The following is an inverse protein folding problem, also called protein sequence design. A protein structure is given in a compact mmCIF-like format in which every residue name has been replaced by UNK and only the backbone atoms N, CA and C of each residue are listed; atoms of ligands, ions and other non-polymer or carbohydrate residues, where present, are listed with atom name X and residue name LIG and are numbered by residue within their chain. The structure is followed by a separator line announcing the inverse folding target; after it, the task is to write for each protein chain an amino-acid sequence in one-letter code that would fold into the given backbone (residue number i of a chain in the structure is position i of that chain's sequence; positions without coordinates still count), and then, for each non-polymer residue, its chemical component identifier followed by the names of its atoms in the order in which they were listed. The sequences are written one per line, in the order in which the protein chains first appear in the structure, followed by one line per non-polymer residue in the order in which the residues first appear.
data_IF_288722647363
#
_entry.id   IF_288722647363
#
_cell.length_a   1.000
_cell.length_b   1.000
_cell.length_c   1.000
_cell.angle_alpha   90.00
_cell.angle_beta   90.00
_cell.angle_gamma   90.00
#
_symmetry.space_group_name_H-M   'P 1'
#
loop_
_entity.id
_entity.type
_entity.pdbx_description
1 polymer ?
#
# COMPACT_ATOMS: atom_id res chain seq x y z
N UNK A 1 10.01 0.67 65.74
CA UNK A 1 10.63 0.50 64.05
C UNK A 1 10.46 -0.47 63.00
N UNK A 2 9.51 -1.35 63.95
CA UNK A 2 8.58 -2.68 63.02
C UNK A 2 8.07 -2.47 61.86
N UNK A 3 6.84 -0.95 62.30
CA UNK A 3 5.96 -0.77 61.02
C UNK A 3 6.73 0.38 59.99
N UNK A 4 7.81 -0.13 60.32
CA UNK A 4 8.39 1.03 58.72
C UNK A 4 9.00 0.36 57.56
N UNK A 5 9.41 -0.79 58.29
CA UNK A 5 10.11 -2.33 57.86
C UNK A 5 8.96 -3.02 56.72
N UNK A 6 7.18 -3.10 57.26
CA UNK A 6 6.44 -4.11 56.39
C UNK A 6 5.97 -2.68 55.63
N UNK A 7 6.13 -1.50 55.71
CA UNK A 7 5.61 -0.60 54.52
C UNK A 7 6.18 -0.92 53.46
N UNK A 8 8.01 -0.77 53.62
CA UNK A 8 8.60 -0.76 52.32
C UNK A 8 8.69 -2.33 51.70
N UNK A 9 8.45 -3.63 52.37
CA UNK A 9 8.05 -4.88 51.66
C UNK A 9 7.09 -4.95 50.74
N UNK A 10 6.33 -4.39 51.30
CA UNK A 10 4.77 -4.49 50.69
C UNK A 10 4.94 -3.30 49.51
N UNK A 11 5.16 -2.05 49.77
CA UNK A 11 5.43 -0.85 48.37
C UNK A 11 6.53 -2.10 47.01
N UNK A 12 7.67 -2.43 47.62
CA UNK A 12 8.19 -3.18 46.66
C UNK A 12 7.45 -4.41 45.99
N UNK A 13 7.02 -5.05 46.89
CA UNK A 13 5.66 -6.05 46.57
C UNK A 13 4.26 -6.06 45.62
N UNK A 14 4.17 -4.95 45.96
CA UNK A 14 3.15 -3.57 44.68
C UNK A 14 3.78 -3.17 43.28
N UNK A 15 5.16 -2.90 43.29
CA UNK A 15 5.91 -2.76 42.34
C UNK A 15 6.27 -3.99 41.39
N UNK A 16 6.77 -5.11 42.03
CA UNK A 16 7.23 -5.99 41.59
C UNK A 16 6.02 -7.01 40.64
N UNK A 17 4.58 -6.76 40.95
CA UNK A 17 3.73 -7.49 40.70
C UNK A 17 2.99 -6.80 39.73
N UNK A 18 2.99 -5.27 39.71
CA UNK A 18 2.67 -4.52 38.42
C UNK A 18 3.58 -4.61 37.38
N UNK A 19 4.75 -4.57 37.67
CA UNK A 19 5.64 -4.99 36.42
C UNK A 19 5.69 -6.19 35.97
N UNK A 20 5.52 -7.30 36.38
CA UNK A 20 4.98 -8.67 35.88
C UNK A 20 3.81 -9.21 35.38
N UNK A 21 2.81 -8.07 36.04
CA UNK A 21 1.47 -8.49 34.93
C UNK A 21 1.90 -7.37 33.98
N UNK A 22 2.58 -6.29 33.70
CA UNK A 22 2.47 -5.64 32.28
C UNK A 22 3.55 -6.23 31.38
N UNK A 23 4.62 -7.03 31.73
CA UNK A 23 5.32 -8.11 31.46
C UNK A 23 4.78 -9.13 30.30
N UNK A 24 3.96 -9.37 31.18
CA UNK A 24 2.65 -10.77 30.98
C UNK A 24 2.07 -10.51 29.24
N UNK A 25 1.04 -9.28 30.05
CA UNK A 25 0.21 -8.35 28.84
C UNK A 25 1.60 -8.20 27.49
N UNK A 26 2.28 -7.55 27.74
CA UNK A 26 2.93 -7.13 26.53
C UNK A 26 3.48 -8.28 25.93
N UNK A 27 3.80 -9.56 26.44
CA UNK A 27 4.51 -10.94 25.75
C UNK A 27 3.16 -11.40 24.92
N UNK A 28 2.08 -11.88 25.26
CA UNK A 28 0.73 -11.94 25.19
C UNK A 28 0.38 -11.48 23.57
N UNK A 29 0.36 -9.71 23.91
CA UNK A 29 0.02 -8.81 22.91
C UNK A 29 1.23 -9.31 21.42
N UNK A 30 2.14 -8.99 22.00
CA UNK A 30 3.42 -9.67 21.08
C UNK A 30 3.15 -10.54 20.50
N UNK A 31 2.62 -11.69 20.82
CA UNK A 31 2.37 -12.87 19.84
C UNK A 31 1.32 -12.77 19.34
N UNK A 32 0.30 -12.23 19.42
CA UNK A 32 -0.74 -11.69 19.00
C UNK A 32 -0.44 -10.87 17.52
N UNK A 33 -0.19 -9.75 17.66
CA UNK A 33 0.60 -9.33 16.79
C UNK A 33 1.17 -9.36 15.44
N UNK A 34 2.06 -10.86 15.39
CA UNK A 34 2.92 -11.14 14.72
C UNK A 34 2.20 -11.96 13.63
N UNK A 35 0.63 -11.99 13.80
CA UNK A 35 -0.13 -12.44 12.74
C UNK A 35 -1.04 -11.23 12.38
N UNK A 36 -1.01 -9.78 12.58
CA UNK A 36 -1.65 -9.32 11.98
C UNK A 36 -1.42 -9.29 10.37
N UNK A 37 -2.82 -9.16 9.22
CA UNK A 37 -2.80 -9.26 8.01
C UNK A 37 -2.70 -7.90 7.70
N UNK A 38 -2.09 -7.02 7.82
CA UNK A 38 -1.51 -5.21 7.39
C UNK A 38 -2.07 -5.15 6.13
N UNK A 39 -1.88 -6.22 5.00
CA UNK A 39 -3.19 -6.01 3.44
C UNK A 39 -3.85 -5.47 3.76
N UNK A 40 -5.16 -6.61 4.68
CA UNK A 40 -6.04 -6.75 4.70
C UNK A 40 -6.74 -5.58 5.45
N UNK A 41 -5.76 -5.10 6.73
CA UNK A 41 -6.40 -3.82 7.73
C UNK A 41 -5.96 -2.62 7.04
N UNK A 42 -5.29 -2.85 6.46
CA UNK A 42 -4.63 -1.37 4.92
C UNK A 42 -5.96 -1.46 4.26
N UNK A 43 -6.55 -2.08 3.30
CA UNK A 43 -7.86 -1.87 2.52
C UNK A 43 -8.96 -1.43 3.06
N UNK A 44 -8.96 -2.33 4.63
CA UNK A 44 -10.18 -1.69 5.35
C UNK A 44 -10.33 -0.52 6.07
N UNK A 45 -9.52 0.03 6.59
CA UNK A 45 -9.13 1.41 7.12
C UNK A 45 -9.33 2.55 6.00
N UNK A 46 -8.67 2.02 4.32
CA UNK A 46 -9.13 3.41 3.42
C UNK A 46 -10.67 2.60 3.22
N UNK A 47 -11.57 1.65 2.86
CA UNK A 47 -12.58 1.75 2.60
C UNK A 47 -13.35 2.36 3.68
N UNK A 48 -12.74 2.35 5.15
CA UNK A 48 -13.77 3.34 6.39
C UNK A 48 -13.48 4.60 5.83
N UNK A 49 -12.46 5.26 5.35
CA UNK A 49 -12.44 6.35 5.61
C UNK A 49 -12.67 6.83 3.86
N UNK A 50 -13.10 5.86 2.79
CA UNK A 50 -13.78 6.37 1.58
C UNK A 50 -15.42 6.42 2.26
N UNK A 51 -15.79 5.25 3.00
CA UNK A 51 -17.01 5.51 3.48
C UNK A 51 -17.57 6.87 4.18
N UNK A 52 -16.52 7.29 4.94
CA UNK A 52 -16.90 8.59 5.81
C UNK A 52 -17.50 7.66 7.01
N UNK A 53 -17.43 6.13 7.39
CA UNK A 53 -18.07 5.81 8.31
C UNK A 53 -16.77 5.02 9.33
N UNK A 54 -17.31 5.37 10.96
CA UNK A 54 -16.47 4.44 11.53
C UNK A 54 -16.89 2.99 11.36
N UNK A 55 -15.85 2.04 11.28
CA UNK A 55 -16.37 0.78 11.01
C UNK A 55 -15.88 -0.57 12.02
N UNK A 56 -15.41 0.42 13.52
CA UNK A 56 -15.37 0.00 14.69
C UNK A 56 -13.85 -0.86 14.91
N UNK A 57 -12.68 -0.63 13.57
CA UNK A 57 -11.51 -1.17 13.71
C UNK A 57 -10.36 0.12 13.72
N UNK A 58 -9.57 -0.07 14.69
CA UNK A 58 -8.31 0.52 14.76
C UNK A 58 -7.08 -0.12 14.51
N UNK A 59 -6.25 0.31 14.08
CA UNK A 59 -4.96 0.24 13.95
C UNK A 59 -3.98 1.26 14.74
N UNK A 60 -3.43 0.23 16.02
CA UNK A 60 -2.63 0.99 16.90
C UNK A 60 -1.04 1.41 16.17
N UNK A 61 -1.34 2.83 15.53
CA UNK A 61 -0.56 3.09 14.87
C UNK A 61 1.35 3.82 15.75
N UNK A 62 0.78 3.89 17.01
CA UNK A 62 1.71 4.32 18.16
C UNK A 62 2.47 3.49 18.32
N UNK A 63 1.67 1.44 18.86
CA UNK A 63 2.35 0.61 18.97
C UNK A 63 4.08 0.24 17.70
N UNK A 64 3.37 0.58 16.21
CA UNK A 64 4.13 0.89 15.51
C UNK A 64 5.91 1.65 15.33
N UNK A 65 5.33 2.53 15.84
CA UNK A 65 5.88 3.83 15.93
C UNK A 65 7.05 3.70 17.11
N UNK A 66 6.70 3.15 17.76
CA UNK A 66 7.24 2.70 19.42
C UNK A 66 8.22 1.31 19.15
N UNK A 67 8.19 0.25 18.22
CA UNK A 67 8.68 -1.21 17.49
C UNK A 67 8.81 -1.15 16.39
N UNK A 68 10.29 -0.33 15.58
CA UNK A 68 10.12 -0.51 14.16
C UNK A 68 10.88 -1.97 14.07
N UNK A 69 11.46 -2.52 14.97
CA UNK A 69 11.88 -4.33 14.56
C UNK A 69 10.98 -4.98 14.10
N UNK A 70 9.52 -4.81 14.48
CA UNK A 70 8.54 -5.93 14.19
C UNK A 70 8.41 -5.10 11.87
N UNK A 71 9.12 -4.70 12.00
CA UNK A 71 8.55 -4.59 10.06
C UNK A 71 10.01 -4.97 10.18
N UNK A 72 11.07 -5.78 10.21
CA UNK A 72 12.29 -6.06 10.36
C UNK A 72 12.53 -7.13 10.11
N UNK A 73 12.38 -7.74 11.65
CA UNK A 73 12.58 -8.77 12.40
C UNK A 73 11.70 -10.09 12.10
N UNK A 74 10.30 -9.66 11.58
CA UNK A 74 8.84 -10.32 11.63
C UNK A 74 8.76 -10.99 10.47
N UNK A 75 9.10 -12.54 10.33
CA UNK A 75 8.54 -13.11 8.70
C UNK A 75 9.55 -13.19 7.59
N UNK A 76 10.16 -14.05 7.56
CA UNK A 76 10.51 -15.01 6.25
C UNK A 76 9.33 -15.17 5.36
N UNK A 77 8.79 -13.89 5.07
CA UNK A 77 7.60 -13.89 4.32
C UNK A 77 7.72 -12.74 3.18
N UNK A 78 7.64 -12.44 1.86
CA UNK A 78 8.36 -12.06 0.80
C UNK A 78 8.12 -10.54 0.98
N UNK A 79 7.17 -9.64 1.64
CA UNK A 79 6.34 -8.60 1.41
C UNK A 79 6.89 -7.85 2.52
N UNK A 80 7.79 -7.46 3.19
CA UNK A 80 8.15 -6.65 4.58
C UNK A 80 8.18 -5.52 4.01
N UNK A 81 8.19 -4.74 2.48
CA UNK A 81 8.14 -3.41 2.44
C UNK A 81 6.94 -3.12 2.08
N UNK A 82 5.92 -3.63 1.45
CA UNK A 82 4.62 -3.33 1.65
C UNK A 82 3.84 -3.03 2.77
N UNK A 83 4.32 -4.06 3.61
CA UNK A 83 3.74 -3.59 5.13
C UNK A 83 4.37 -2.35 5.49
N UNK A 84 5.37 -1.80 5.52
CA UNK A 84 6.03 -0.80 5.76
C UNK A 84 5.32 0.60 4.67
N UNK A 85 4.77 0.26 3.69
CA UNK A 85 4.00 1.30 3.28
C UNK A 85 3.16 1.65 3.44
N UNK A 86 2.11 0.12 3.60
CA UNK A 86 0.90 -0.01 4.14
C UNK A 86 0.80 1.06 5.97
N UNK A 87 1.44 0.49 6.36
CA UNK A 87 1.41 1.60 7.94
C UNK A 87 1.89 3.14 8.05
N UNK A 88 3.11 3.11 7.22
CA UNK A 88 3.32 4.94 7.17
C UNK A 88 2.10 5.72 6.25
N UNK A 89 1.36 4.99 5.21
CA UNK A 89 0.28 5.37 4.71
C UNK A 89 -0.71 5.84 5.73
N UNK A 90 -0.93 4.97 6.57
CA UNK A 90 -2.27 4.81 7.07
C UNK A 90 -1.83 6.15 8.90
N UNK A 91 -0.34 5.96 8.52
CA UNK A 91 0.41 6.64 10.00
C UNK A 91 -0.11 8.45 9.39
N UNK A 92 0.52 8.76 8.16
CA UNK A 92 0.23 9.59 7.07
C UNK A 92 -1.28 10.46 6.93
N UNK A 93 -2.47 9.37 6.70
CA UNK A 93 -3.83 9.79 6.76
C UNK A 93 -4.55 10.12 7.84
N UNK A 94 -4.03 9.45 9.57
CA UNK A 94 -4.13 9.75 10.06
C UNK A 94 -3.44 10.76 11.36
N UNK A 95 -2.47 11.60 10.86
CA UNK A 95 -1.13 12.76 11.36
C UNK A 95 -0.84 12.40 12.19
N UNK A 96 -0.54 11.04 12.34
CA UNK A 96 0.63 10.26 13.24
C UNK A 96 1.95 10.59 12.53
N UNK A 97 3.27 11.47 13.59
CA UNK A 97 4.30 11.68 12.93
C UNK A 97 5.35 10.56 13.02
N UNK A 98 6.04 9.79 12.08
CA UNK A 98 6.96 9.10 12.61
C UNK A 98 8.28 9.33 13.44
N UNK A 99 8.16 8.90 14.39
CA UNK A 99 9.24 8.82 15.63
C UNK A 99 10.70 8.72 15.17
N UNK A 100 11.48 8.98 15.60
CA UNK A 100 12.82 9.46 15.75
C UNK A 100 13.38 7.87 15.17
N UNK A 101 13.20 7.27 16.13
CA UNK A 101 13.59 6.02 15.92
C UNK A 101 13.20 5.28 15.39
N UNK A 102 12.06 5.05 14.82
CA UNK A 102 11.15 4.73 13.21
C UNK A 102 11.80 5.12 11.89
N UNK A 103 11.83 6.28 12.03
CA UNK A 103 12.62 6.64 10.91
C UNK A 103 14.45 6.27 10.77
N UNK A 104 15.27 6.38 11.95
CA UNK A 104 16.42 5.74 11.75
C UNK A 104 16.71 4.00 11.55
N UNK A 105 15.80 3.74 12.28
CA UNK A 105 15.56 2.27 11.54
C UNK A 105 15.39 1.87 10.23
N UNK A 106 13.87 2.21 9.67
CA UNK A 106 13.38 2.03 8.62
C UNK A 106 14.41 2.50 7.29
N UNK A 107 14.99 3.30 7.59
CA UNK A 107 15.71 4.10 6.52
C UNK A 107 17.05 3.34 6.49
N UNK A 108 17.37 3.01 7.29
CA UNK A 108 18.58 1.62 7.41
C UNK A 108 18.28 0.61 6.41
N UNK A 109 16.84 -0.07 6.95
CA UNK A 109 16.44 -0.95 6.07
C UNK A 109 16.25 -1.14 5.03
N UNK A 110 15.45 0.32 4.33
CA UNK A 110 15.17 0.52 3.03
C UNK A 110 16.51 0.81 2.45
N UNK A 111 17.87 1.21 3.02
CA UNK A 111 18.61 1.54 1.83
C UNK A 111 19.35 0.11 1.87
N UNK A 112 19.48 -1.04 2.60
CA UNK A 112 19.53 -1.90 2.46
C UNK A 112 18.87 -3.00 1.31
N UNK A 113 17.29 -2.48 0.62
CA UNK A 113 16.45 -2.87 -0.10
C UNK A 113 17.27 -2.12 -1.88
N UNK A 114 17.86 -1.55 -1.50
CA UNK A 114 18.35 -1.39 -3.08
C UNK A 114 19.20 -2.37 -3.57
N UNK A 115 18.76 -2.28 -4.76
CA UNK A 115 19.93 -3.55 -5.43
C UNK A 115 20.84 -2.87 -5.84
N UNK A 116 22.12 -3.68 -6.81
CA UNK A 116 23.22 -3.39 -7.58
C UNK A 116 22.61 -2.43 -8.84
N UNK A 117 21.65 -2.73 -9.55
CA UNK A 117 21.44 -2.45 -10.74
C UNK A 117 19.94 -0.95 -10.68
N UNK A 118 19.81 -0.60 -9.17
CA UNK A 118 19.41 0.81 -8.69
C UNK A 118 17.88 0.62 -8.03
N UNK A 119 16.83 -0.23 -8.57
CA UNK A 119 15.65 -0.30 -8.53
C UNK A 119 15.40 -1.35 -6.82
N UNK A 120 14.59 -1.41 -6.27
CA UNK A 120 14.10 -1.62 -4.59
C UNK A 120 13.98 -3.19 -4.91
N UNK A 121 14.10 -3.94 -3.64
CA UNK A 121 12.79 -5.64 -3.62
C UNK A 121 12.31 -5.35 -2.47
N UNK A 122 11.22 -6.04 -2.03
CA UNK A 122 10.53 -6.28 -1.21
C UNK A 122 10.72 -7.00 0.14
N UNK A 123 12.20 -7.59 0.20
CA UNK A 123 12.59 -7.96 1.03
C UNK A 123 14.20 -8.24 0.86
N UNK A 124 15.47 -8.05 1.86
CA UNK A 124 16.59 -8.64 1.34
C UNK A 124 16.71 -9.76 0.84
N UNK A 125 15.99 -10.71 1.40
CA UNK A 125 15.90 -12.20 0.61
C UNK A 125 15.86 -11.95 -0.99
N UNK A 126 14.11 -11.24 -1.41
CA UNK A 126 13.85 -10.69 -2.46
C UNK A 126 15.37 -10.29 -3.54
N UNK A 127 16.18 -9.46 -2.82
CA UNK A 127 17.14 -8.89 -3.42
C UNK A 127 17.93 -9.72 -3.99
N UNK A 128 18.77 -10.56 -3.10
CA UNK A 128 19.14 -11.66 -3.37
C UNK A 128 18.96 -12.62 -4.49
N UNK A 129 17.74 -12.69 -4.96
CA UNK A 129 16.83 -13.49 -5.90
C UNK A 129 16.77 -12.59 -7.19
N UNK A 130 16.87 -11.40 -7.07
CA UNK A 130 16.88 -10.29 -8.07
C UNK A 130 18.31 -10.10 -8.44
N UNK A 131 18.88 -10.17 -7.60
CA UNK A 131 20.53 -9.69 -7.91
C UNK A 131 21.48 -11.42 -8.95
N UNK A 132 20.83 -12.03 -8.60
CA UNK A 132 21.31 -13.30 -9.05
C UNK A 132 20.55 -13.65 -10.30
N UNK A 133 19.67 -13.41 -10.44
CA UNK A 133 18.70 -13.45 -11.87
C UNK A 133 19.10 -12.89 -13.17
N UNK A 134 18.87 -11.38 -12.33
CA UNK A 134 19.36 -10.02 -13.68
C UNK A 134 17.72 -9.86 -13.98
N UNK A 135 16.85 -10.68 -13.76
CA UNK A 135 15.41 -10.23 -13.75
C UNK A 135 15.06 -9.17 -13.43
N UNK A 136 14.07 -8.01 -14.18
CA UNK A 136 13.27 -6.89 -14.06
C UNK A 136 12.22 -7.14 -14.02
N UNK A 137 11.54 -7.70 -13.30
CA UNK A 137 10.10 -8.12 -13.29
C UNK A 137 8.82 -6.91 -12.70
N UNK A 138 7.60 -7.05 -13.27
CA UNK A 138 6.84 -5.68 -12.49
C UNK A 138 7.06 -5.50 -10.97
N UNK A 139 7.38 -6.64 -10.26
CA UNK A 139 7.90 -6.66 -8.94
C UNK A 139 8.89 -5.72 -9.04
N UNK A 140 9.83 -5.39 -9.15
CA UNK A 140 10.59 -4.68 -9.31
C UNK A 140 9.99 -2.90 -8.99
N UNK A 141 9.35 -2.50 -10.03
CA UNK A 141 8.18 -1.23 -10.31
C UNK A 141 7.32 -1.03 -8.65
N UNK A 142 6.89 -1.85 -8.71
CA UNK A 142 5.74 -1.90 -7.24
C UNK A 142 6.49 -1.61 -5.76
N UNK A 143 7.71 -2.49 -5.92
CA UNK A 143 8.94 -2.35 -4.37
C UNK A 143 9.34 -1.11 -4.63
N UNK A 144 9.72 -0.39 -5.66
CA UNK A 144 10.21 0.75 -5.85
C UNK A 144 9.56 1.89 -5.86
N UNK A 145 8.32 1.75 -5.82
CA UNK A 145 6.93 3.07 -5.45
C UNK A 145 7.18 2.86 -4.31
N UNK A 146 7.23 1.65 -3.37
CA UNK A 146 6.85 1.55 -2.15
C UNK A 146 7.79 2.24 -1.10
N UNK A 147 8.81 1.46 -1.49
CA UNK A 147 10.41 2.50 -0.99
C UNK A 147 10.18 3.82 -0.89
N UNK A 148 9.97 4.55 -2.11
CA UNK A 148 9.90 5.59 -2.39
C UNK A 148 8.66 6.31 -1.33
N UNK A 149 7.52 6.04 -1.52
CA UNK A 149 6.66 6.68 -0.69
C UNK A 149 6.62 6.38 0.50
N UNK A 150 7.39 5.34 0.77
CA UNK A 150 8.12 5.15 2.61
C UNK A 150 9.05 6.55 3.20
N UNK A 151 10.16 6.31 1.80
CA UNK A 151 11.07 7.40 1.90
C UNK A 151 10.73 8.66 2.40
N UNK A 152 8.95 9.48 1.57
CA UNK A 152 8.59 10.40 1.68
C UNK A 152 7.92 10.55 2.92
N UNK A 153 7.01 9.74 3.50
CA UNK A 153 6.39 9.97 4.85
C UNK A 153 7.26 9.69 5.75
N UNK A 154 8.24 9.27 5.80
CA UNK A 154 9.29 9.56 6.95
C UNK A 154 9.99 10.59 6.94
N UNK A 155 9.85 11.41 5.34
CA UNK A 155 10.27 13.01 5.49
C UNK A 155 11.80 12.58 5.30
N UNK A 156 12.61 11.63 4.58
CA UNK A 156 13.97 11.47 4.53
C UNK A 156 13.82 11.22 2.71
N UNK A 157 15.25 11.92 2.87
CA UNK A 157 15.46 12.20 1.33
C UNK A 157 16.68 10.83 1.28
N UNK A 158 16.52 10.22 -0.04
CA UNK A 158 16.95 9.19 -0.61
C UNK A 158 18.72 9.89 -0.80
N UNK A 159 19.97 9.51 -0.39
CA UNK A 159 21.28 9.61 -0.92
C UNK A 159 21.60 10.30 -2.54
N UNK A 160 22.58 10.81 -2.78
CA UNK A 160 22.98 11.02 -4.01
C UNK A 160 23.35 9.47 -4.78
N UNK A 161 23.63 8.87 -4.14
CA UNK A 161 24.16 7.57 -4.72
C UNK A 161 23.13 6.75 -5.16
N UNK A 162 22.22 6.60 -4.23
CA UNK A 162 21.13 5.68 -4.61
C UNK A 162 20.02 6.64 -5.78
N UNK A 163 20.06 7.79 -5.52
CA UNK A 163 19.36 8.63 -6.48
C UNK A 163 19.63 8.37 -8.03
N UNK A 164 21.28 8.35 -8.15
CA UNK A 164 22.16 7.77 -9.00
C UNK A 164 21.65 6.21 -9.72
N UNK A 165 21.89 6.21 -8.91
CA UNK A 165 21.52 4.05 -9.31
C UNK A 165 20.13 3.71 -9.50
N UNK A 166 18.75 5.02 -8.95
CA UNK A 166 17.79 4.65 -9.42
C UNK A 166 17.11 5.40 -10.77
N UNK A 167 18.43 6.43 -10.90
CA UNK A 167 17.86 6.89 -12.07
C UNK A 167 18.67 6.16 -13.20
N UNK A 168 20.34 5.59 -13.28
CA UNK A 168 20.63 4.99 -14.41
C UNK A 168 19.81 3.82 -14.42
N UNK A 169 19.00 2.90 -13.71
CA UNK A 169 17.68 1.82 -13.74
C UNK A 169 16.51 2.41 -14.52
N UNK A 170 15.95 3.47 -13.93
CA UNK A 170 14.84 4.52 -15.06
C UNK A 170 15.50 4.29 -15.98
N UNK A 171 16.65 5.26 -16.25
CA UNK A 171 17.21 5.32 -17.80
C UNK A 171 17.02 4.61 -18.61
N UNK A 172 17.88 3.22 -17.80
CA UNK A 172 17.70 1.59 -18.27
C UNK A 172 16.50 1.10 -18.81
N UNK A 173 15.77 0.84 -18.47
CA UNK A 173 14.28 0.73 -18.29
C UNK A 173 13.29 1.39 -19.57
N UNK A 174 13.63 2.87 -19.75
CA UNK A 174 13.15 3.82 -20.59
C UNK A 174 13.92 3.75 -22.18
N UNK A 175 15.30 3.59 -21.78
CA UNK A 175 16.13 3.82 -23.00
C UNK A 175 15.91 2.23 -23.88
N UNK A 176 15.79 1.34 -23.22
CA UNK A 176 14.71 0.04 -24.24
C UNK A 176 13.87 0.08 -25.12
N UNK A 177 14.59 0.34 -26.64
CA UNK A 177 13.51 0.39 -27.43
C UNK A 177 12.37 -0.77 -27.31
N UNK A 178 12.41 -1.93 -26.94
CA UNK A 178 11.21 -3.10 -27.12
C UNK A 178 10.66 -2.10 -25.52
N UNK A 179 10.83 -1.18 -24.75
CA UNK A 179 9.87 -1.00 -23.51
C UNK A 179 8.41 -0.20 -23.91
N UNK A 180 9.02 1.26 -25.18
CA UNK A 180 7.75 2.00 -25.37
C UNK A 180 7.09 1.21 -26.60
N UNK A 181 7.84 0.25 -27.38
CA UNK A 181 6.97 -0.66 -28.21
C UNK A 181 6.20 -1.82 -27.77
N UNK A 182 6.56 -2.38 -26.73
CA UNK A 182 5.89 -3.42 -25.69
C UNK A 182 4.92 -2.94 -25.04
N UNK A 183 4.88 -1.96 -24.54
CA UNK A 183 3.62 -0.63 -24.16
C UNK A 183 2.23 -0.93 -24.59
N UNK A 184 1.62 -2.40 -23.80
CA UNK A 184 0.31 -2.43 -23.96
C UNK A 184 -0.38 -2.66 -22.69
N UNK A 185 -1.59 -2.53 -22.73
CA UNK A 185 -2.93 -2.19 -21.80
C UNK A 185 -2.13 -2.89 -20.66
N UNK A 186 -1.24 -3.98 -20.63
CA UNK A 186 -1.01 -4.77 -19.36
C UNK A 186 0.33 -4.30 -18.94
N UNK A 187 1.36 -3.65 -19.60
CA UNK A 187 2.59 -2.88 -18.93
C UNK A 187 1.89 -1.21 -18.78
N UNK A 188 0.88 -0.65 -19.16
CA UNK A 188 0.70 0.61 -18.81
C UNK A 188 0.59 0.79 -17.15
N UNK A 189 0.55 -0.21 -16.14
CA UNK A 189 0.84 0.17 -15.04
C UNK A 189 2.44 0.07 -14.39
N UNK A 190 3.05 -0.32 -14.99
CA UNK A 190 4.64 -0.14 -14.59
C UNK A 190 5.31 1.32 -15.35
N UNK A 191 4.15 1.85 -16.77
CA UNK A 191 5.06 2.99 -17.01
C UNK A 191 4.13 4.50 -15.79
N UNK A 192 3.09 4.01 -15.26
CA UNK A 192 2.53 4.82 -13.99
C UNK A 192 3.50 5.18 -13.27
N UNK A 193 4.15 3.91 -12.75
CA UNK A 193 4.79 3.64 -11.37
C UNK A 193 6.35 4.30 -11.65
N UNK A 194 6.65 3.90 -13.14
CA UNK A 194 7.84 4.59 -13.45
C UNK A 194 8.16 6.29 -13.44
N UNK A 195 6.77 7.09 -14.18
CA UNK A 195 6.67 8.18 -13.97
C UNK A 195 6.33 8.51 -12.40
N UNK A 196 5.64 8.27 -11.61
CA UNK A 196 5.34 8.11 -10.08
C UNK A 196 6.84 7.99 -8.92
N UNK A 197 7.61 7.13 -9.53
CA UNK A 197 8.55 6.49 -8.92
C UNK A 197 9.77 7.85 -9.35
N UNK A 198 9.86 8.56 -10.66
CA UNK A 198 10.77 9.73 -11.16
C UNK A 198 10.45 10.94 -10.38
N UNK A 199 9.14 11.13 -10.18
CA UNK A 199 8.67 12.26 -9.81
C UNK A 199 8.83 12.19 -8.07
N UNK A 200 8.99 11.36 -7.51
CA UNK A 200 8.96 11.24 -6.05
C UNK A 200 10.45 10.99 -5.72
N UNK A 201 11.14 10.78 -6.56
CA UNK A 201 12.74 10.64 -6.85
C UNK A 201 13.33 11.94 -7.12
N UNK A 202 12.90 12.81 -7.77
CA UNK A 202 12.88 14.02 -8.19
C UNK A 202 14.08 14.00 -9.68
N UNK A 203 13.86 12.88 -10.38
CA UNK A 203 14.32 12.39 -11.55
C UNK A 203 14.10 13.10 -12.63
N UNK A 204 15.01 13.43 -13.46
CA UNK A 204 14.57 14.62 -14.72
C UNK A 204 14.70 13.25 -15.35
N UNK A 205 13.32 13.27 -16.18
CA UNK A 205 12.51 12.63 -17.52
C UNK A 205 12.82 13.42 -18.79
N UNK A 206 13.38 14.69 -18.66
CA UNK A 206 12.80 15.75 -19.96
C UNK A 206 13.80 15.10 -21.40
N UNK A 207 14.64 14.42 -21.02
CA UNK A 207 15.26 13.90 -22.10
C UNK A 207 14.82 12.76 -22.86
N UNK A 208 13.62 12.25 -21.80
CA UNK A 208 12.76 11.57 -22.43
C UNK A 208 11.35 11.83 -22.88
N UNK A 209 11.33 12.93 -22.67
CA UNK A 209 9.84 13.83 -22.38
C UNK A 209 9.14 13.54 -23.92
N UNK A 210 9.31 13.77 -25.08
CA UNK A 210 8.79 13.39 -26.07
C UNK A 210 8.48 11.70 -26.62
N UNK A 211 9.04 10.82 -26.26
CA UNK A 211 9.32 9.28 -25.73
C UNK A 211 7.52 9.18 -25.19
N UNK A 212 8.07 9.75 -24.13
CA UNK A 212 7.12 9.49 -22.94
C UNK A 212 5.39 10.02 -23.13
N UNK A 213 5.85 11.28 -24.04
CA UNK A 213 4.61 12.03 -24.05
C UNK A 213 3.90 11.26 -25.28
N UNK A 214 4.62 10.99 -26.38
CA UNK A 214 4.38 10.18 -27.47
C UNK A 214 3.43 8.46 -26.93
N UNK A 215 4.31 8.28 -25.86
CA UNK A 215 3.70 7.16 -25.17
C UNK A 215 2.04 6.97 -24.50
N UNK A 216 2.49 8.18 -23.94
CA UNK A 216 1.16 8.61 -22.88
C UNK A 216 0.14 8.59 -23.74
N UNK A 217 0.12 9.15 -24.97
CA UNK A 217 -0.89 9.62 -25.96
C UNK A 217 -1.28 8.14 -26.86
N UNK A 218 -0.49 7.54 -27.46
CA UNK A 218 -0.48 6.70 -28.06
C UNK A 218 -1.69 5.89 -27.16
N UNK A 219 -1.34 5.17 -25.77
CA UNK A 219 -1.91 4.34 -25.26
C UNK A 219 -3.07 5.25 -24.71
N UNK A 220 -3.43 6.48 -24.62
CA UNK A 220 -4.81 7.41 -24.07
C UNK A 220 -5.40 6.81 -25.37
N UNK A 221 -4.93 6.80 -26.55
CA UNK A 221 -6.14 6.53 -27.84
C UNK A 221 -6.54 4.95 -27.46
N UNK A 222 -5.46 3.82 -27.51
CA UNK A 222 -5.72 2.87 -27.18
C UNK A 222 -6.28 2.51 -26.29
N UNK A 223 -6.17 2.88 -24.56
CA UNK A 223 -7.03 2.35 -24.36
C UNK A 223 -8.60 2.94 -23.77
N UNK A 224 -8.67 4.82 -24.44
CA UNK A 224 -9.86 4.85 -24.99
C UNK A 224 -10.46 4.10 -25.69
N UNK A 225 -10.28 3.44 -26.86
CA UNK A 225 -10.90 3.03 -27.65
C UNK A 225 -10.80 1.34 -27.03
N UNK A 226 -9.80 0.90 -26.24
CA UNK A 226 -10.30 -0.50 -25.41
C UNK A 226 -11.61 -0.51 -24.69
N UNK A 227 -11.21 0.95 -23.64
CA UNK A 227 -12.66 0.81 -22.68
C UNK A 227 -13.60 1.12 -23.37
N UNK A 228 -13.71 1.99 -24.31
CA UNK A 228 -15.29 1.45 -25.40
C UNK A 228 -15.73 0.27 -25.84
N UNK A 229 -14.55 -0.35 -26.51
CA UNK A 229 -14.86 -1.68 -27.12
C UNK A 229 -15.28 -3.20 -25.60
N UNK A 230 -15.38 -2.48 -24.22
CA UNK A 230 -16.64 -3.28 -23.50
C UNK A 230 -15.57 -4.41 -23.06
N UNK A 231 -14.35 -4.54 -23.21
CA UNK A 231 -13.55 -5.66 -22.60
C UNK A 231 -13.10 -5.50 -21.45
N UNK A 232 -13.87 -4.80 -20.89
CA UNK A 232 -13.70 -4.75 -19.17
C UNK A 232 -13.76 -5.94 -18.04
N UNK A 233 -14.16 -6.73 -18.55
CA UNK A 233 -14.46 -8.28 -17.83
C UNK A 233 -12.71 -9.02 -17.83
N UNK A 234 -12.39 -8.25 -18.26
CA UNK A 234 -10.78 -8.99 -18.40
C UNK A 234 -9.22 -8.09 -17.03
N UNK A 235 -10.11 -6.83 -16.85
CA UNK A 235 -9.10 -6.29 -15.95
C UNK A 235 -9.56 -6.70 -14.14
N UNK A 236 -8.57 -6.25 -13.41
CA UNK A 236 -8.80 -6.09 -11.90
C UNK A 236 -9.25 -4.28 -12.08
N UNK A 237 -10.13 -4.60 -10.99
CA UNK A 237 -10.44 -2.91 -11.13
C UNK A 237 -9.53 -2.14 -10.28
N UNK A 238 -8.01 -2.26 -9.75
CA UNK A 238 -7.28 -1.49 -9.65
C UNK A 238 -6.35 -0.92 -11.41
N UNK A 239 -6.11 -2.09 -12.08
CA UNK A 239 -6.17 -1.54 -13.60
C UNK A 239 -6.77 -0.96 -14.09
N UNK A 240 -7.95 -0.95 -13.87
CA UNK A 240 -9.23 0.25 -14.58
C UNK A 240 -8.99 1.38 -13.59
N UNK A 241 -8.71 1.77 -12.58
CA UNK A 241 -8.40 2.94 -11.99
C UNK A 241 -7.16 2.98 -12.12
N UNK A 242 -5.66 2.68 -12.65
CA UNK A 242 -4.48 3.30 -13.34
C UNK A 242 -5.28 3.56 -15.05
N UNK A 243 -5.46 2.55 -15.77
CA UNK A 243 -5.78 3.25 -17.29
C UNK A 243 -6.81 4.46 -17.09
N UNK A 244 -7.99 4.28 -15.78
CA UNK A 244 -8.61 5.97 -15.92
C UNK A 244 -7.77 7.05 -15.82
N UNK A 245 -6.84 7.16 -14.60
CA UNK A 245 -6.01 7.73 -14.44
C UNK A 245 -4.68 8.37 -15.58
N UNK A 246 -4.66 7.53 -16.32
CA UNK A 246 -4.13 8.11 -17.82
C UNK A 246 -4.69 8.63 -19.19
N UNK A 247 -6.09 8.15 -19.05
CA UNK A 247 -7.52 8.47 -19.86
C UNK A 247 -7.16 9.86 -19.97
N UNK A 248 -7.77 10.61 -18.81
CA UNK A 248 -7.66 11.34 -17.96
C UNK A 248 -6.29 12.78 -18.12
N UNK A 249 -5.08 11.82 -18.52
CA UNK A 249 -3.87 12.73 -18.63
C UNK A 249 -4.09 14.09 -19.47
N UNK A 250 -5.05 14.06 -20.27
CA UNK A 250 -5.27 15.26 -21.36
C UNK A 250 -6.64 16.13 -20.56
N UNK A 251 -7.36 16.06 -19.74
CA UNK A 251 -8.39 16.60 -18.96
C UNK A 251 -9.49 16.16 -19.21
N UNK A 252 -9.98 15.54 -20.41
CA UNK A 252 -10.71 15.00 -20.66
C UNK A 252 -10.91 13.62 -20.01
N UNK A 253 -12.58 14.21 -19.02
CA UNK A 253 -12.62 13.06 -18.68
C UNK A 253 -13.64 11.56 -19.67
N UNK A 254 -12.45 10.77 -19.25
CA UNK A 254 -13.48 9.37 -20.37
C UNK A 254 -13.87 8.45 -19.57
N UNK A 255 -14.96 8.78 -19.84
CA UNK A 255 -15.97 7.55 -19.27
C UNK A 255 -17.20 7.42 -20.28
N UNK A 256 -17.23 6.21 -19.73
CA UNK A 256 -18.27 5.66 -20.71
C UNK A 256 -19.54 5.34 -20.10
N UNK A 257 -20.90 5.47 -20.19
CA UNK A 257 -21.48 4.69 -19.46
C UNK A 257 -21.91 3.13 -19.26
N UNK A 258 -20.93 2.24 -20.31
CA UNK A 258 -20.30 1.01 -20.12
C UNK A 258 -19.57 0.97 -18.89
N UNK A 259 -18.45 1.75 -18.60
CA UNK A 259 -17.87 1.47 -17.38
C UNK A 259 -18.53 1.70 -15.90
N UNK A 260 -19.70 2.74 -15.97
CA UNK A 260 -20.55 2.63 -14.98
C UNK A 260 -21.31 1.07 -14.92
N UNK A 261 -22.22 0.53 -15.80
CA UNK A 261 -22.70 -0.35 -15.99
C UNK A 261 -21.65 -1.80 -15.40
N UNK A 262 -20.62 -1.61 -15.80
CA UNK A 262 -19.40 -2.38 -15.92
C UNK A 262 -18.96 -2.85 -14.29
N UNK A 263 -19.01 -1.28 -13.75
CA UNK A 263 -18.68 -1.32 -12.38
C UNK A 263 -19.63 -1.94 -10.98
N UNK A 264 -20.70 -1.62 -11.76
CA UNK A 264 -22.36 -1.97 -10.84
C UNK A 264 -22.38 -3.28 -11.39
N UNK A 265 -21.92 -4.00 -12.19
CA UNK A 265 -22.11 -5.38 -12.54
C UNK A 265 -21.03 -6.37 -11.33
N UNK A 266 -20.07 -5.70 -11.29
CA UNK A 266 -19.18 -6.66 -10.45
C UNK A 266 -19.83 -5.88 -8.71
N UNK A 267 -20.83 -5.63 -8.39
CA UNK A 267 -21.21 -5.31 -7.32
C UNK A 267 -21.79 -6.29 -6.93
N UNK A 268 -21.42 -6.71 -5.45
CA UNK A 268 -21.95 -8.29 -4.99
C UNK A 268 -23.01 -8.08 -3.86
N UNK A 269 -23.62 -8.59 -3.54
CA UNK A 269 -25.30 -9.17 -2.50
C UNK A 269 -25.16 -8.22 -1.28
N UNK A 270 -23.80 -8.22 -0.97
CA UNK A 270 -23.29 -8.01 0.12
C UNK A 270 -22.97 -6.13 0.19
N UNK A 271 -22.92 -5.50 -1.08
CA UNK A 271 -22.75 -4.20 -1.42
C UNK A 271 -21.08 -4.03 -1.42
N UNK A 272 -20.32 -4.82 -1.22
CA UNK A 272 -18.65 -4.96 -2.09
C UNK A 272 -18.89 -5.33 -3.15
N UNK A 273 -17.78 -5.40 -3.79
CA UNK A 273 -17.24 -5.98 -5.51
C UNK A 273 -16.34 -6.14 -5.30
N UNK A 274 -17.07 -7.44 -6.69
CA UNK A 274 -15.79 -8.95 -7.03
C UNK A 274 -14.21 -8.04 -7.66
N UNK A 275 -13.20 -9.00 -7.78
CA UNK A 275 -12.12 -8.38 -8.48
C UNK A 275 -12.56 -8.70 -10.27
N UNK A 276 -13.24 -9.61 -10.21
CA UNK A 276 -13.65 -9.89 -12.32
C UNK A 276 -15.09 -10.54 -12.53
N UNK A 277 -15.52 -10.88 -13.12
CA UNK A 277 -16.93 -10.85 -13.08
C UNK A 277 -16.91 -12.53 -12.82
N UNK A 278 -16.21 -13.37 -13.05
CA UNK A 278 -16.35 -14.98 -13.22
C UNK A 278 -15.61 -15.31 -11.00
N UNK A 279 -15.88 -13.91 -10.56
CA UNK A 279 -15.67 -13.94 -8.65
C UNK A 279 -16.83 -13.98 -8.02
N UNK A 280 -17.20 -15.10 -7.55
CA UNK A 280 -18.49 -15.01 -6.76
C UNK A 280 -18.67 -14.12 -5.27
N UNK A 281 -17.12 -13.71 -4.82
CA UNK A 281 -17.28 -12.99 -3.58
C UNK A 281 -16.31 -11.84 -3.38
N UNK A 282 -16.43 -11.02 -2.55
CA UNK A 282 -15.91 -9.42 -2.79
C UNK A 282 -14.95 -9.48 -1.45
N UNK A 283 -13.70 -8.89 -2.04
CA UNK A 283 -12.76 -8.44 -1.30
C UNK A 283 -12.76 -7.22 -1.03
N UNK A 284 -11.50 -6.87 0.02
CA UNK A 284 -11.72 -5.15 0.47
C UNK A 284 -10.59 -4.62 -0.50
N UNK A 285 -9.87 -5.14 -1.07
CA UNK A 285 -8.95 -4.86 -2.15
C UNK A 285 -9.91 -4.25 -3.31
N UNK A 286 -11.17 -5.22 -4.16
CA UNK A 286 -11.37 -5.03 -5.20
C UNK A 286 -12.89 -4.09 -4.43
N UNK A 287 -13.41 -3.97 -3.11
CA UNK A 287 -14.74 -3.04 -2.91
C UNK A 287 -13.67 -1.54 -2.72
N UNK A 288 -12.59 -1.92 -2.33
CA UNK A 288 -11.91 -0.65 -2.28
C UNK A 288 -11.65 0.14 -3.39
N UNK A 289 -11.26 -0.74 -4.57
CA UNK A 289 -11.33 0.13 -5.83
C UNK A 289 -12.39 0.78 -6.64
N UNK A 290 -13.19 -0.65 -6.11
CA UNK A 290 -14.38 -0.27 -7.28
C UNK A 290 -15.38 0.57 -6.44
N UNK A 291 -15.42 1.19 -4.88
CA UNK A 291 -15.53 1.82 -4.21
C UNK A 291 -15.24 3.70 -4.54
N UNK A 292 -13.97 3.77 -4.83
CA UNK A 292 -12.84 4.96 -5.60
C UNK A 292 -13.29 5.14 -6.65
N UNK A 293 -13.83 4.38 -7.58
CA UNK A 293 -13.52 4.13 -8.73
C UNK A 293 -14.87 5.13 -8.90
N UNK A 294 -16.13 4.15 -8.32
CA UNK A 294 -17.54 4.73 -8.27
C UNK A 294 -17.95 6.44 -7.92
N UNK A 295 -16.38 6.82 -6.78
CA UNK A 295 -16.23 8.26 -6.72
C UNK A 295 -15.60 9.07 -7.19
N UNK A 296 -14.87 8.90 -7.98
CA UNK A 296 -14.16 9.55 -9.58
C UNK A 296 -14.99 9.85 -10.57
N UNK A 297 -15.48 8.82 -10.68
CA UNK A 297 -17.14 8.73 -11.50
C UNK A 297 -17.96 10.14 -10.80
N UNK A 298 -17.86 10.84 -10.26
CA UNK A 298 -19.15 11.02 -9.18
C UNK A 298 -20.57 9.95 -9.33
N UNK A 299 -20.52 9.03 -8.94
CA UNK A 299 -21.35 8.33 -9.30
C UNK A 299 -21.66 8.06 -7.88
N UNK A 300 -23.35 7.71 -7.45
CA UNK A 300 -23.71 6.97 -6.14
C UNK A 300 -23.51 5.90 -5.98
N UNK A 301 -23.18 5.25 -4.49
CA UNK A 301 -22.54 3.95 -4.27
C UNK A 301 -23.73 2.90 -4.01
N UNK A 302 -24.20 2.20 -4.69
CA UNK A 302 -25.54 1.71 -4.69
C UNK A 302 -25.00 0.50 -3.54
N UNK A 303 -25.81 0.76 -2.62
CA UNK A 303 -25.95 -1.02 -1.55
C UNK A 303 -24.60 -0.26 -0.84
N UNK A 304 -24.94 0.63 -0.03
CA UNK A 304 -24.00 1.44 0.79
C UNK A 304 -23.59 1.08 1.48
N UNK A 305 -24.99 0.61 2.52
CA UNK A 305 -25.27 0.49 3.64
C UNK A 305 -24.84 -1.17 3.80
N UNK A 306 -25.32 -1.73 2.72
CA UNK A 306 -24.86 -3.27 2.57
C UNK A 306 -23.84 -3.54 3.33
N UNK A 307 -22.62 -2.52 2.00
CA UNK A 307 -21.61 -2.12 2.38
C UNK A 307 -20.77 -2.25 3.73
N UNK A 308 -21.05 -1.21 4.45
CA UNK A 308 -21.15 -0.75 5.37
C UNK A 308 -21.78 -2.00 6.79
N UNK A 309 -22.38 -3.08 6.65
CA UNK A 309 -22.54 -3.82 7.22
C UNK A 309 -22.08 -4.97 7.45
N UNK A 310 -21.41 -5.75 6.36
CA UNK A 310 -20.32 -6.43 5.61
C UNK A 310 -18.73 -6.16 6.49
N UNK A 311 -19.08 -4.70 6.45
CA UNK A 311 -17.03 -4.42 6.79
C UNK A 311 -17.87 -4.08 8.40
N UNK A 312 -18.32 -3.99 8.97
CA UNK A 312 -18.87 -4.03 10.27
C UNK A 312 -18.59 -5.93 11.05
N UNK A 313 -19.19 -6.77 10.38
CA UNK A 313 -19.17 -7.95 10.58
C UNK A 313 -17.55 -8.25 10.24
N UNK A 314 -16.87 -8.06 9.14
CA UNK A 314 -15.65 -8.13 9.12
C UNK A 314 -14.76 -7.79 9.90
N UNK A 315 -14.82 -6.59 10.52
CA UNK A 315 -13.73 -5.72 11.76
C UNK A 315 -13.90 -6.87 12.72
N UNK A 316 -15.47 -7.04 13.35
CA UNK A 316 -15.58 -7.74 14.67
C UNK A 316 -14.69 -9.11 14.35
N UNK A 317 -15.19 -10.25 13.30
CA UNK A 317 -14.60 -11.49 13.32
C UNK A 317 -12.88 -11.30 13.50
N UNK A 318 -12.38 -10.36 12.06
CA UNK A 318 -10.77 -10.44 12.23
C UNK A 318 -9.80 -9.57 13.42
N UNK A 319 -10.75 -9.59 14.31
CA UNK A 319 -10.23 -8.79 15.65
C UNK A 319 -9.29 -7.63 15.66
N UNK A 320 -9.71 -6.84 14.60
CA UNK A 320 -9.19 -5.62 14.81
C UNK A 320 -9.09 -4.85 16.14
N UNK A 321 -8.23 -4.53 16.88
CA UNK A 321 -7.69 -4.25 17.89
C UNK A 321 -8.80 -3.64 18.56
N UNK A 322 -9.81 -3.81 19.53
CA UNK A 322 -10.60 -2.74 20.54
C UNK A 322 -9.71 -2.53 21.40
N UNK A 323 -8.79 -1.46 21.24
CA UNK A 323 -8.40 -0.92 22.12
C UNK A 323 -9.03 -0.14 23.32
N UNK A 324 -10.24 -0.11 22.89
CA UNK A 324 -11.21 0.80 23.97
C UNK A 324 -11.30 -0.39 25.22
N UNK A 325 -10.66 -1.24 25.71
CA UNK A 325 -10.28 -1.46 27.29
C UNK A 325 -9.25 -1.75 28.36
N UNK A 326 -8.37 -0.70 27.87
CA UNK A 326 -7.14 -0.36 28.44
C UNK A 326 -7.27 0.92 29.72
#
# INVERSE_FOLDING_TARGET
MLNKLIFVCLSISLLMVSSCSSVRIKNKAQENITDIDLYNTYYFMKLSSELNDSLGCSLDLNFYNENPNLFITHNNKFDNLSNIYYVLELMHDANVKPSYMLKEELSGYLNGLQTNIGNFAFSIKHKEEIESTHEIGHETYLSSYSALKSYAYLDITISKDQASKLNHWIDGVVSHSDFWDSLNIESVGDLLMVLEISKLAKIDLSKHGDDIHKSIFKLSDEIKDYLKKAKLSLFLLNDIERLLSIANVGKEKYFTPDTITFLLSLQTKDGGFKLFEANENSDLLSAYYGLRLLRQLEQDIPRREELIVALKKYGQKNACFDVSTS
#
